data_IF_141437457606
#
_entry.id   IF_141437457606
#
_cell.length_a   1.000
_cell.length_b   1.000
_cell.length_c   1.000
_cell.angle_alpha   90.00
_cell.angle_beta   90.00
_cell.angle_gamma   90.00
#
_symmetry.space_group_name_H-M   'P 1'
#
loop_
_entity.id
_entity.type
_entity.pdbx_description
1 polymer ?
#
# COMPACT_ATOMS: atom_id res chain seq x y z
N UNK A 1 -58.50 14.21 47.22
CA UNK A 1 -57.86 12.28 47.52
C UNK A 1 -58.79 11.83 46.71
N UNK A 2 -57.97 10.54 46.19
CA UNK A 2 -57.40 9.63 46.33
C UNK A 2 -56.02 9.46 45.40
N UNK A 3 -54.57 9.21 45.92
CA UNK A 3 -53.93 7.69 45.78
C UNK A 3 -53.41 7.99 44.38
N UNK A 4 -52.04 8.23 44.21
CA UNK A 4 -50.79 7.14 44.53
C UNK A 4 -50.29 6.22 43.77
N UNK A 5 -49.22 6.06 42.93
CA UNK A 5 -48.38 5.54 42.58
C UNK A 5 -47.93 5.30 41.32
N UNK A 6 -46.07 5.08 40.93
CA UNK A 6 -44.92 4.90 40.30
C UNK A 6 -45.27 3.67 39.52
N UNK A 7 -45.20 3.55 38.43
CA UNK A 7 -45.09 2.18 37.77
C UNK A 7 -43.42 2.78 36.52
N UNK A 8 -42.14 2.10 36.83
CA UNK A 8 -41.02 2.56 36.13
C UNK A 8 -40.82 1.94 34.43
N UNK A 9 -40.27 2.01 33.31
CA UNK A 9 -39.73 1.40 32.39
C UNK A 9 -39.81 2.62 30.82
N UNK A 10 -38.53 2.92 30.63
CA UNK A 10 -37.59 2.75 29.57
C UNK A 10 -37.76 2.22 28.60
N UNK A 11 -37.04 2.90 27.31
CA UNK A 11 -36.97 2.52 26.13
C UNK A 11 -36.80 1.14 25.59
N UNK A 12 -37.89 2.07 24.36
CA UNK A 12 -37.48 1.03 22.68
C UNK A 12 -38.15 2.25 21.59
N UNK A 13 -37.02 3.04 20.49
CA UNK A 13 -36.97 3.00 19.55
C UNK A 13 -37.73 2.30 18.30
N UNK A 14 -37.98 3.06 17.47
CA UNK A 14 -37.89 2.70 15.83
C UNK A 14 -38.13 3.91 14.92
N UNK A 15 -36.97 4.54 14.11
CA UNK A 15 -36.97 5.20 13.11
C UNK A 15 -37.00 4.19 12.20
N UNK A 16 -37.53 4.66 11.06
CA UNK A 16 -37.10 4.30 9.68
C UNK A 16 -37.49 4.82 8.59
N UNK A 17 -35.88 5.47 8.61
CA UNK A 17 -35.40 6.68 7.79
C UNK A 17 -34.77 5.90 6.35
N UNK A 18 -34.93 5.38 5.62
CA UNK A 18 -34.45 5.08 4.57
C UNK A 18 -33.96 6.32 3.83
N UNK A 19 -32.69 6.04 3.57
CA UNK A 19 -31.74 7.16 3.04
C UNK A 19 -30.51 6.54 1.69
N UNK A 20 -30.69 6.66 1.10
CA UNK A 20 -29.37 6.40 0.19
C UNK A 20 -28.39 5.64 0.32
N UNK A 21 -27.76 4.81 -0.66
CA UNK A 21 -26.76 3.90 -0.55
C UNK A 21 -26.46 4.83 -2.00
N UNK A 22 -25.45 5.65 -1.67
CA UNK A 22 -24.84 6.14 -2.81
C UNK A 22 -22.88 4.84 -3.05
N UNK A 23 -22.67 4.31 -4.19
CA UNK A 23 -21.36 3.66 -3.63
C UNK A 23 -20.19 4.51 -3.56
N UNK A 24 -20.37 4.14 -1.88
CA UNK A 24 -19.03 4.75 -1.36
C UNK A 24 -17.98 4.25 -1.71
N UNK A 25 -17.13 5.27 -1.50
CA UNK A 25 -15.40 5.27 -2.38
C UNK A 25 -14.35 4.70 -1.86
N UNK A 26 -14.62 3.93 -0.71
CA UNK A 26 -14.31 2.93 0.44
C UNK A 26 -13.80 1.36 -0.15
N UNK A 27 -14.67 1.21 -1.54
CA UNK A 27 -15.11 -0.09 -2.33
C UNK A 27 -13.80 -0.47 -2.68
N UNK A 28 -12.92 0.74 -3.40
CA UNK A 28 -11.82 0.50 -4.30
C UNK A 28 -10.48 0.69 -3.53
N UNK A 29 -10.59 1.39 -2.27
CA UNK A 29 -9.46 1.11 -0.79
C UNK A 29 -9.50 -0.56 -0.37
N UNK A 30 -10.39 -1.09 0.15
CA UNK A 30 -10.58 -2.39 0.60
C UNK A 30 -9.86 -3.61 -0.35
N UNK A 31 -10.01 -3.20 -1.63
CA UNK A 31 -10.13 -3.68 -2.64
C UNK A 31 -8.75 -4.15 -2.54
N UNK A 32 -7.86 -3.10 -2.67
CA UNK A 32 -6.89 -2.71 -2.64
C UNK A 32 -5.66 -3.48 -2.05
N UNK A 33 -5.95 -3.12 -0.43
CA UNK A 33 -5.56 -3.75 0.32
C UNK A 33 -6.05 -5.54 0.48
N UNK A 34 -6.57 -5.37 0.16
CA UNK A 34 -7.28 -7.23 -0.26
C UNK A 34 -6.09 -8.07 -0.83
N UNK A 35 -6.25 -7.27 -2.08
CA UNK A 35 -5.09 -7.81 -3.05
C UNK A 35 -3.80 -8.28 -2.77
N UNK A 36 -3.20 -6.67 -2.33
CA UNK A 36 -1.69 -6.55 -1.79
C UNK A 36 -1.81 -8.42 -0.48
N UNK A 37 -2.65 -8.07 0.66
CA UNK A 37 -2.65 -9.16 0.97
C UNK A 37 -2.74 -10.93 0.36
N UNK A 38 -3.42 -10.68 -0.31
CA UNK A 38 -3.14 -11.94 -1.34
C UNK A 38 -2.03 -12.38 -1.79
N UNK A 39 -1.34 -11.25 -2.69
CA UNK A 39 -0.13 -11.44 -2.92
C UNK A 39 0.81 -11.65 -1.58
N UNK A 40 1.32 -11.08 -0.42
CA UNK A 40 1.89 -11.10 0.67
C UNK A 40 1.47 -12.58 1.01
N UNK A 41 0.44 -13.46 1.03
CA UNK A 41 0.05 -14.67 0.94
C UNK A 41 0.48 -15.40 0.21
N UNK A 42 1.05 -15.08 -1.14
CA UNK A 42 1.28 -16.13 -2.21
C UNK A 42 3.03 -16.09 -1.71
N UNK A 43 3.55 -15.55 -1.57
CA UNK A 43 4.95 -14.85 -1.27
C UNK A 43 5.34 -15.36 0.05
N UNK A 44 5.16 -15.60 1.10
CA UNK A 44 4.87 -15.81 2.03
C UNK A 44 4.71 -17.80 1.66
N UNK A 45 3.85 -18.19 1.60
CA UNK A 45 3.71 -19.48 1.13
C UNK A 45 4.78 -20.36 0.72
N UNK A 46 5.18 -19.81 -0.89
CA UNK A 46 6.34 -19.82 -1.26
C UNK A 46 7.84 -19.82 -0.76
N UNK A 47 7.98 -18.79 0.52
CA UNK A 47 9.22 -18.60 1.24
C UNK A 47 8.95 -20.09 2.51
N UNK A 48 7.74 -20.43 2.53
CA UNK A 48 7.78 -21.41 3.81
C UNK A 48 8.25 -23.08 3.37
N UNK A 49 8.24 -23.02 1.85
CA UNK A 49 8.67 -24.35 1.39
C UNK A 49 10.11 -24.80 1.65
N UNK A 50 10.02 -25.46 2.74
CA UNK A 50 11.36 -25.98 3.08
C UNK A 50 11.93 -26.84 2.01
N UNK A 51 11.62 -26.90 0.90
CA UNK A 51 11.96 -27.43 -0.11
C UNK A 51 12.53 -26.27 -1.04
N UNK A 52 12.61 -25.16 -0.74
CA UNK A 52 13.38 -24.19 -1.37
C UNK A 52 14.60 -23.54 -0.86
N UNK A 53 15.33 -23.86 -1.63
CA UNK A 53 16.99 -23.93 -1.07
C UNK A 53 17.40 -22.33 -0.98
N UNK A 54 17.22 -21.76 -2.81
CA UNK A 54 17.03 -20.64 -3.56
C UNK A 54 16.02 -19.77 -4.12
N UNK A 55 15.64 -18.86 -3.81
CA UNK A 55 14.71 -17.89 -4.24
C UNK A 55 14.78 -17.88 -5.72
N UNK A 56 13.98 -18.22 -6.55
CA UNK A 56 13.21 -17.99 -7.70
C UNK A 56 12.47 -16.95 -8.06
N UNK A 57 12.84 -15.48 -7.69
CA UNK A 57 12.46 -14.26 -8.28
C UNK A 57 11.16 -14.32 -9.21
N UNK A 58 12.24 -14.85 -10.26
CA UNK A 58 11.41 -14.68 -11.72
C UNK A 58 10.27 -15.92 -11.70
N UNK A 59 10.07 -17.16 -10.87
CA UNK A 59 9.00 -17.90 -10.44
C UNK A 59 8.12 -17.29 -9.67
N UNK A 60 8.90 -16.67 -8.33
CA UNK A 60 7.28 -15.96 -7.63
C UNK A 60 7.02 -14.33 -8.18
N UNK A 61 7.31 -13.89 -9.09
CA UNK A 61 6.66 -13.14 -10.39
C UNK A 61 5.48 -13.50 -11.27
N UNK A 62 6.17 -14.98 -11.80
CA UNK A 62 5.04 -15.37 -12.78
C UNK A 62 3.73 -16.14 -12.29
N UNK A 63 4.23 -17.06 -10.88
CA UNK A 63 3.20 -17.67 -9.98
C UNK A 63 1.88 -16.77 -9.64
N UNK A 64 2.60 -15.56 -8.77
CA UNK A 64 1.86 -14.66 -7.94
C UNK A 64 1.07 -13.35 -8.90
N UNK A 65 0.12 -13.98 -8.76
CA UNK A 65 -1.44 -13.00 -9.30
C UNK A 65 -0.80 -10.97 -9.21
N UNK A 66 -0.62 -10.32 -10.25
CA UNK A 66 -0.56 -8.66 -10.23
C UNK A 66 0.96 -8.69 -9.28
N UNK A 67 1.97 -9.66 -9.31
CA UNK A 67 2.96 -8.87 -7.98
C UNK A 67 4.05 -8.48 -9.35
N UNK A 68 4.33 -8.92 -10.71
CA UNK A 68 5.14 -8.31 -11.31
C UNK A 68 5.02 -6.52 -11.64
N UNK A 69 3.38 -6.67 -11.83
CA UNK A 69 2.72 -5.33 -12.12
C UNK A 69 3.08 -3.88 -11.12
N UNK A 70 2.49 -4.76 -10.02
CA UNK A 70 3.10 -4.40 -8.82
C UNK A 70 4.43 -3.72 -8.61
N UNK A 71 5.29 -5.01 -8.87
CA UNK A 71 6.79 -4.79 -8.66
C UNK A 71 7.61 -3.49 -9.22
N UNK A 72 6.76 -3.79 -10.36
CA UNK A 72 7.56 -2.77 -11.66
C UNK A 72 6.83 -0.96 -11.36
N UNK A 73 5.70 -0.76 -10.70
CA UNK A 73 5.43 -0.14 -10.38
C UNK A 73 6.32 0.68 -9.11
N UNK A 74 6.36 -0.40 -8.00
CA UNK A 74 7.29 0.01 -7.19
C UNK A 74 9.00 0.93 -7.08
N UNK A 75 8.93 -0.03 -8.58
CA UNK A 75 10.64 0.20 -8.96
C UNK A 75 10.68 1.40 -9.81
N UNK A 76 9.21 1.51 -10.45
CA UNK A 76 9.63 3.14 -11.58
C UNK A 76 9.22 4.00 -10.29
N UNK A 77 8.08 3.91 -9.07
CA UNK A 77 8.31 5.22 -8.25
C UNK A 77 9.29 5.46 -7.39
N UNK A 78 10.19 4.48 -7.19
CA UNK A 78 11.31 4.53 -6.47
C UNK A 78 12.42 4.67 -6.83
N UNK A 79 12.74 4.72 -8.08
CA UNK A 79 13.61 5.37 -9.14
C UNK A 79 13.47 6.92 -9.22
N UNK A 80 11.60 7.23 -9.30
CA UNK A 80 11.54 8.41 -9.32
C UNK A 80 12.23 9.36 -7.86
N UNK A 81 11.59 8.87 -6.73
CA UNK A 81 11.91 9.35 -5.66
C UNK A 81 13.54 9.55 -5.65
N UNK A 82 14.40 8.32 -6.18
CA UNK A 82 16.41 8.63 -5.95
C UNK A 82 16.03 9.69 -6.90
N UNK A 83 15.54 10.07 -8.01
CA UNK A 83 16.26 10.83 -8.94
C UNK A 83 15.77 12.40 -8.48
N UNK A 84 14.75 12.26 -8.02
CA UNK A 84 14.54 13.74 -6.48
C UNK A 84 15.39 13.86 -5.74
N UNK A 85 15.70 13.22 -4.93
CA UNK A 85 16.83 13.38 -3.97
C UNK A 85 18.26 13.52 -5.00
N UNK A 86 18.25 12.84 -5.66
CA UNK A 86 19.97 13.39 -6.37
C UNK A 86 19.60 14.72 -7.12
N UNK A 87 18.42 15.22 -7.61
CA UNK A 87 18.36 16.32 -8.29
C UNK A 87 19.04 17.36 -6.99
N UNK A 88 17.72 17.66 -5.80
CA UNK A 88 17.90 17.91 -4.78
C UNK A 88 19.43 18.50 -4.39
N UNK A 89 19.53 17.43 -4.13
CA UNK A 89 21.49 16.81 -3.56
C UNK A 89 22.65 17.40 -4.63
N UNK A 90 21.92 17.19 -6.04
CA UNK A 90 23.68 18.10 -7.27
C UNK A 90 22.99 19.70 -6.91
N UNK A 91 21.28 19.92 -6.96
CA UNK A 91 21.58 21.64 -6.95
C UNK A 91 22.21 22.47 -5.80
N UNK A 92 22.65 21.58 -4.54
CA UNK A 92 23.53 22.07 -3.57
C UNK A 92 25.16 22.25 -3.67
N UNK A 93 25.57 21.27 -4.51
CA UNK A 93 26.97 21.22 -4.97
C UNK A 93 27.62 22.73 -5.36
N UNK A 94 28.72 22.64 -5.48
CA UNK A 94 29.93 23.84 -6.31
C UNK A 94 30.13 23.31 -7.71
N UNK A 95 30.17 23.99 -8.66
CA UNK A 95 30.96 23.83 -9.77
C UNK A 95 31.68 22.57 -10.12
N UNK A 96 32.81 23.05 -9.09
CA UNK A 96 34.14 22.20 -9.24
C UNK A 96 33.62 20.81 -8.66
N UNK A 97 32.61 20.79 -7.58
CA UNK A 97 31.93 19.23 -6.93
C UNK A 97 31.25 18.85 -8.12
N UNK A 98 30.59 19.42 -8.76
CA UNK A 98 29.96 18.65 -9.61
C UNK A 98 30.59 18.06 -10.98
N UNK A 99 31.62 18.95 -11.83
CA UNK A 99 32.87 18.66 -12.11
C UNK A 99 33.35 16.86 -12.34
N UNK A 100 33.71 17.02 -10.90
CA UNK A 100 34.56 16.03 -10.11
C UNK A 100 33.41 14.31 -10.58
N UNK A 101 32.41 14.60 -10.02
CA UNK A 101 31.49 13.77 -9.90
C UNK A 101 31.10 13.37 -11.52
N UNK A 102 30.97 14.52 -12.55
CA UNK A 102 30.71 14.19 -14.11
C UNK A 102 32.33 13.71 -14.53
N UNK A 103 33.08 13.48 -13.90
CA UNK A 103 34.11 12.72 -14.61
C UNK A 103 34.00 11.46 -14.36
N UNK A 104 33.70 11.33 -12.96
CA UNK A 104 33.90 9.51 -11.98
C UNK A 104 32.42 9.18 -12.85
N UNK A 105 31.59 9.99 -13.59
CA UNK A 105 30.30 8.78 -14.25
C UNK A 105 30.69 8.73 -15.49
N UNK A 106 31.70 8.84 -16.17
CA UNK A 106 32.13 9.33 -17.28
C UNK A 106 32.75 8.11 -17.79
N UNK A 107 33.88 7.45 -16.34
CA UNK A 107 34.94 6.85 -16.60
C UNK A 107 34.50 5.34 -16.07
N UNK A 108 33.36 4.77 -16.15
CA UNK A 108 32.89 4.03 -15.76
C UNK A 108 32.41 3.26 -17.36
#
# INVERSE_FOLDING_TARGET
MPKKAAAEGRDDASKNDISEKAPSTNEKSENEVSRLNRMLAAVLNYLSDDEVEEIDIEYLLANTEGLREWWDRYRENNKKQIEEEIKKSLGSLSLEELESIREQIKTK
#
